data_IF_782652509477
#
_entry.id   IF_782652509477
#
_cell.length_a   1.000
_cell.length_b   1.000
_cell.length_c   1.000
_cell.angle_alpha   90.00
_cell.angle_beta   90.00
_cell.angle_gamma   90.00
#
_symmetry.space_group_name_H-M   'P 1'
#
loop_
_entity.id
_entity.type
_entity.pdbx_description
1 polymer ?
#
# COMPACT_ATOMS: atom_id res chain seq x y z
N UNK A 1 -54.16 -1.51 -53.82
CA UNK A 1 -53.86 -0.82 -52.90
C UNK A 1 -53.72 -0.57 -51.24
N UNK A 2 -54.63 -1.63 -50.95
CA UNK A 2 -54.42 -2.52 -49.05
C UNK A 2 -52.60 -2.93 -49.25
N UNK A 3 -52.44 -3.65 -50.03
CA UNK A 3 -51.07 -4.43 -50.24
C UNK A 3 -50.35 -3.21 -50.06
N UNK A 4 -49.97 -2.08 -50.51
CA UNK A 4 -48.91 -1.54 -50.63
C UNK A 4 -48.61 -0.49 -49.44
N UNK A 5 -49.65 -0.37 -48.52
CA UNK A 5 -49.62 -0.10 -47.28
C UNK A 5 -49.55 -0.95 -46.71
N UNK A 6 -49.35 -2.18 -46.30
CA UNK A 6 -48.79 -3.08 -45.82
C UNK A 6 -47.43 -3.79 -45.54
N UNK A 7 -46.84 -3.28 -46.94
CA UNK A 7 -45.44 -3.68 -47.27
C UNK A 7 -44.44 -2.30 -46.62
N UNK A 8 -45.13 -1.02 -46.85
CA UNK A 8 -44.62 -0.03 -46.43
C UNK A 8 -44.66 0.06 -44.61
N UNK A 9 -45.70 -0.35 -43.92
CA UNK A 9 -45.68 -0.69 -42.36
C UNK A 9 -44.19 -1.67 -42.57
N UNK A 10 -44.27 -2.88 -42.91
CA UNK A 10 -42.81 -3.65 -42.67
C UNK A 10 -41.76 -2.67 -43.06
N UNK A 11 -41.96 -1.98 -44.38
CA UNK A 11 -40.16 -1.28 -44.09
C UNK A 11 -39.65 -0.38 -43.01
N UNK A 12 -41.31 -0.04 -42.51
CA UNK A 12 -40.99 1.13 -41.45
C UNK A 12 -40.76 0.18 -40.03
N UNK A 13 -41.34 -0.89 -40.10
CA UNK A 13 -40.93 -2.05 -38.48
C UNK A 13 -39.49 -2.05 -39.21
N UNK A 14 -38.66 -2.56 -40.22
CA UNK A 14 -37.54 -3.37 -40.20
C UNK A 14 -36.46 -1.74 -39.87
N UNK A 15 -36.80 -0.54 -40.07
CA UNK A 15 -35.97 -0.19 -40.75
C UNK A 15 -35.43 0.58 -38.86
N UNK A 16 -36.90 0.50 -38.42
CA UNK A 16 -36.82 1.22 -36.42
C UNK A 16 -36.13 0.10 -35.87
N UNK A 17 -36.26 -1.05 -36.32
CA UNK A 17 -35.51 -2.81 -35.39
C UNK A 17 -34.22 -1.86 -35.73
N UNK A 18 -33.77 -2.02 -36.79
CA UNK A 18 -32.08 -1.97 -37.17
C UNK A 18 -31.51 -1.03 -36.61
N UNK A 19 -32.23 0.88 -36.59
CA UNK A 19 -31.60 1.51 -35.77
C UNK A 19 -31.75 1.21 -33.79
N UNK A 20 -32.80 0.65 -33.74
CA UNK A 20 -32.62 0.38 -32.38
C UNK A 20 -32.00 -0.95 -31.89
N UNK A 21 -31.41 -1.70 -32.50
CA UNK A 21 -29.49 -2.12 -32.89
C UNK A 21 -28.32 -1.69 -32.87
N UNK A 22 -28.50 -0.51 -33.85
CA UNK A 22 -27.43 0.61 -33.62
C UNK A 22 -27.36 1.33 -32.68
N UNK A 23 -28.56 1.80 -32.08
CA UNK A 23 -28.59 2.60 -30.63
C UNK A 23 -28.49 1.74 -29.54
N UNK A 24 -28.10 0.40 -29.72
CA UNK A 24 -27.57 -0.34 -28.61
C UNK A 24 -26.26 -0.35 -28.51
N UNK A 25 -25.46 -0.46 -29.57
CA UNK A 25 -24.07 -0.75 -29.70
C UNK A 25 -23.44 0.33 -29.13
N UNK A 26 -23.75 1.47 -29.06
CA UNK A 26 -23.47 2.80 -28.67
C UNK A 26 -23.26 2.91 -27.36
N UNK A 27 -23.96 1.69 -26.62
CA UNK A 27 -24.14 2.15 -25.05
C UNK A 27 -23.37 1.55 -24.65
N UNK A 28 -22.47 -0.07 -25.52
CA UNK A 28 -21.42 -1.22 -24.72
C UNK A 28 -20.12 -0.10 -24.74
N UNK A 29 -19.87 0.62 -25.83
CA UNK A 29 -18.22 1.35 -25.43
C UNK A 29 -18.45 2.04 -24.84
N UNK A 30 -19.69 2.86 -24.44
CA UNK A 30 -19.51 4.26 -23.29
C UNK A 30 -19.27 3.41 -22.00
N UNK A 31 -19.45 1.99 -21.16
CA UNK A 31 -19.52 1.35 -20.42
C UNK A 31 -18.28 1.19 -19.84
N UNK A 32 -17.36 0.65 -20.85
CA UNK A 32 -16.25 -0.09 -21.17
C UNK A 32 -15.33 1.60 -20.74
N UNK A 33 -15.33 2.41 -21.58
CA UNK A 33 -14.91 3.93 -21.13
C UNK A 33 -14.97 3.99 -20.47
N UNK A 34 -15.80 3.73 -19.64
CA UNK A 34 -15.92 4.70 -17.96
C UNK A 34 -15.70 4.01 -17.02
N UNK A 35 -14.92 2.48 -17.38
CA UNK A 35 -14.52 1.88 -16.34
C UNK A 35 -12.85 2.29 -16.22
N UNK A 36 -12.01 3.38 -16.77
CA UNK A 36 -10.64 3.86 -17.26
C UNK A 36 -10.89 4.85 -16.70
N UNK A 37 -11.78 5.32 -15.51
CA UNK A 37 -11.21 6.65 -14.76
C UNK A 37 -10.54 6.66 -13.80
N UNK A 38 -9.27 5.93 -13.80
CA UNK A 38 -8.19 5.79 -12.60
C UNK A 38 -8.06 7.16 -12.31
N UNK A 39 -8.93 7.29 -11.15
CA UNK A 39 -8.76 8.44 -10.46
C UNK A 39 -8.08 8.71 -9.87
N UNK A 40 -6.77 9.71 -10.87
CA UNK A 40 -5.65 9.72 -9.87
C UNK A 40 -5.73 10.15 -8.64
N UNK A 41 -4.68 8.72 -7.74
CA UNK A 41 -4.26 9.02 -6.35
C UNK A 41 -3.00 9.52 -5.98
N UNK A 42 -2.65 11.07 -6.50
CA UNK A 42 -1.92 11.64 -5.85
C UNK A 42 -1.50 11.37 -4.28
N UNK A 43 -2.55 11.99 -3.44
CA UNK A 43 -2.56 11.72 -1.99
C UNK A 43 -1.96 10.59 -1.70
N UNK A 44 -2.28 9.39 -2.27
CA UNK A 44 -1.87 8.18 -1.66
C UNK A 44 -0.20 7.66 -1.57
N UNK A 45 0.09 8.12 -3.14
CA UNK A 45 1.50 8.16 -3.33
C UNK A 45 2.26 9.07 -2.96
N UNK A 46 1.89 10.43 -2.43
CA UNK A 46 2.38 11.89 -2.04
C UNK A 46 2.86 11.08 -0.18
N UNK A 47 1.13 10.26 -0.07
CA UNK A 47 1.46 10.11 1.93
C UNK A 47 2.69 8.72 1.98
N UNK A 48 2.60 7.95 0.74
CA UNK A 48 4.19 6.73 1.18
C UNK A 48 5.34 7.32 0.59
N UNK A 49 5.35 8.56 -0.26
CA UNK A 49 6.79 8.98 -0.78
C UNK A 49 6.80 9.95 0.46
N UNK A 50 6.56 10.50 1.03
CA UNK A 50 6.30 11.51 2.75
C UNK A 50 6.84 10.72 3.70
N UNK A 51 6.42 9.25 3.87
CA UNK A 51 6.83 8.52 4.76
C UNK A 51 8.35 8.03 4.57
N UNK A 52 8.37 7.39 3.11
CA UNK A 52 9.92 7.39 2.80
C UNK A 52 10.83 7.64 2.82
N UNK A 53 10.19 9.21 2.62
CA UNK A 53 11.55 10.37 2.97
C UNK A 53 11.66 11.06 4.49
N UNK A 54 10.12 10.60 5.47
CA UNK A 54 10.33 11.05 6.45
C UNK A 54 11.57 9.51 7.15
N UNK A 55 11.20 8.41 6.94
CA UNK A 55 12.26 7.61 7.67
C UNK A 55 13.65 7.86 7.04
N UNK A 56 13.88 7.72 5.50
CA UNK A 56 15.28 8.12 5.37
C UNK A 56 15.94 9.54 5.93
N UNK A 57 15.45 10.46 6.06
CA UNK A 57 15.63 11.66 6.68
C UNK A 57 16.21 11.36 7.62
N UNK A 58 15.28 10.24 8.91
CA UNK A 58 15.69 9.77 10.03
C UNK A 58 17.20 9.12 10.41
N UNK A 59 16.87 8.53 9.35
CA UNK A 59 18.17 7.43 9.20
C UNK A 59 19.19 8.11 8.94
N UNK A 60 18.59 9.20 8.16
CA UNK A 60 20.14 9.88 7.79
C UNK A 60 20.61 10.74 9.09
N UNK A 61 19.92 11.04 9.67
CA UNK A 61 20.15 12.33 11.42
C UNK A 61 20.50 11.05 12.47
N UNK A 62 20.45 9.69 12.74
CA UNK A 62 20.73 8.63 12.84
C UNK A 62 21.99 8.05 12.82
N UNK A 63 22.77 8.30 11.63
CA UNK A 63 24.16 7.97 11.64
C UNK A 63 24.91 8.95 12.05
N UNK A 64 24.42 9.94 12.51
CA UNK A 64 25.45 10.88 13.31
C UNK A 64 25.64 9.92 14.98
N UNK A 65 24.82 9.07 15.04
CA UNK A 65 25.19 8.50 16.23
C UNK A 65 26.06 7.11 15.76
N UNK A 66 26.89 6.46 14.83
CA UNK A 66 27.11 5.21 14.79
C UNK A 66 28.42 4.84 15.48
N UNK A 67 29.16 5.85 15.84
CA UNK A 67 29.74 5.87 17.03
C UNK A 67 30.36 6.55 18.23
N UNK A 68 29.46 7.14 18.62
CA UNK A 68 28.78 7.79 19.78
C UNK A 68 27.98 6.41 20.46
N UNK A 69 27.80 6.98 22.12
CA UNK A 69 26.98 6.28 23.05
C UNK A 69 25.44 6.40 22.94
N UNK A 70 24.52 5.43 23.13
CA UNK A 70 23.15 5.99 23.12
C UNK A 70 22.73 6.85 24.18
N UNK A 71 22.21 7.68 22.92
CA UNK A 71 21.35 8.79 23.43
C UNK A 71 19.98 8.92 24.28
N UNK A 72 19.95 9.15 25.80
CA UNK A 72 18.77 9.37 26.15
C UNK A 72 17.93 10.57 25.83
N UNK A 73 16.28 9.74 25.36
CA UNK A 73 15.38 11.06 24.97
C UNK A 73 14.80 10.98 26.05
N UNK A 74 14.20 9.26 27.14
CA UNK A 74 13.06 9.42 28.19
C UNK A 74 14.35 8.14 28.95
N UNK A 75 14.64 8.57 29.96
CA UNK A 75 15.66 8.16 30.86
C UNK A 75 14.79 6.97 31.39
N UNK A 76 15.29 5.72 31.06
CA UNK A 76 14.60 4.45 31.31
C UNK A 76 13.96 4.27 30.66
N UNK A 77 13.20 4.17 29.72
CA UNK A 77 12.65 4.30 28.79
C UNK A 77 12.60 4.00 26.98
N UNK A 78 13.08 5.36 26.67
CA UNK A 78 13.85 5.41 24.96
C UNK A 78 15.03 6.20 25.08
N UNK A 79 15.76 5.20 24.50
CA UNK A 79 17.24 5.51 23.59
C UNK A 79 16.86 5.96 22.48
N UNK A 80 18.12 6.68 21.71
CA UNK A 80 18.36 6.64 20.36
C UNK A 80 19.42 6.24 20.32
N UNK A 81 20.09 5.17 19.66
CA UNK A 81 21.34 3.73 19.84
C UNK A 81 20.78 3.56 18.17
N UNK A 82 22.18 3.76 17.63
CA UNK A 82 22.67 3.44 16.12
C UNK A 82 22.88 1.73 15.89
N UNK A 83 21.81 0.91 15.50
CA UNK A 83 22.14 -0.16 14.85
C UNK A 83 22.01 -0.62 13.69
N UNK A 84 23.02 -1.65 13.25
CA UNK A 84 22.89 -2.10 11.74
C UNK A 84 22.17 -3.65 11.28
N UNK A 85 21.48 -3.75 11.08
CA UNK A 85 20.87 -4.63 11.25
C UNK A 85 20.50 -5.35 9.96
N UNK A 86 21.11 -6.60 10.18
CA UNK A 86 21.10 -7.11 8.65
C UNK A 86 20.21 -8.46 8.05
N UNK A 87 19.34 -8.75 9.41
CA UNK A 87 18.60 -9.75 9.31
C UNK A 87 16.91 -8.54 9.23
N UNK A 88 15.88 -9.57 10.21
CA UNK A 88 14.38 -8.75 10.42
C UNK A 88 14.28 -8.78 11.63
N UNK A 89 13.28 -8.66 12.66
CA UNK A 89 13.13 -8.66 13.66
C UNK A 89 13.35 -9.58 14.60
N UNK A 90 13.89 -9.66 15.73
CA UNK A 90 14.48 -10.53 16.64
C UNK A 90 15.33 -11.30 15.90
N UNK A 91 16.42 -10.68 15.09
CA UNK A 91 17.68 -10.82 14.52
C UNK A 91 17.57 -12.20 13.46
N UNK A 92 16.47 -13.01 13.32
CA UNK A 92 16.22 -13.80 12.18
C UNK A 92 16.62 -13.18 10.38
N UNK A 93 17.72 -14.00 10.34
CA UNK A 93 18.38 -13.78 8.96
C UNK A 93 19.60 -13.31 9.40
N UNK A 94 19.88 -12.80 10.46
CA UNK A 94 20.90 -11.92 10.44
C UNK A 94 22.63 -12.88 10.03
N UNK A 95 22.53 -14.18 10.27
CA UNK A 95 24.05 -14.92 10.21
C UNK A 95 23.57 -15.18 8.57
N UNK A 96 22.79 -14.70 8.11
CA UNK A 96 22.33 -15.16 6.45
C UNK A 96 23.83 -14.69 5.55
N UNK A 97 23.86 -13.59 5.87
CA UNK A 97 25.39 -12.64 5.42
C UNK A 97 24.88 -12.01 3.87
N UNK A 98 25.84 -11.96 2.86
CA UNK A 98 25.16 -11.54 1.58
C UNK A 98 23.77 -11.84 0.49
N UNK A 99 23.65 -13.52 1.10
CA UNK A 99 22.49 -13.80 0.50
C UNK A 99 21.25 -13.46 1.75
N UNK A 100 21.45 -13.56 2.72
CA UNK A 100 20.00 -12.56 3.19
C UNK A 100 19.86 -11.10 3.13
N UNK A 101 20.85 -10.35 3.01
CA UNK A 101 20.55 -8.84 2.19
C UNK A 101 19.80 -9.35 1.14
N UNK A 102 20.23 -10.18 0.39
CA UNK A 102 19.66 -10.00 -1.46
C UNK A 102 17.87 -10.77 -1.01
N UNK A 103 17.98 -11.78 -0.11
CA UNK A 103 16.69 -12.32 -0.26
C UNK A 103 15.93 -11.48 0.32
N UNK A 104 16.22 -10.83 1.48
CA UNK A 104 15.36 -10.07 2.02
C UNK A 104 14.65 -9.05 1.10
N UNK A 105 15.55 -8.34 0.41
CA UNK A 105 15.94 -7.19 -0.47
C UNK A 105 14.65 -7.63 -1.62
N UNK A 106 14.85 -8.86 -2.28
CA UNK A 106 13.91 -9.20 -3.39
C UNK A 106 12.53 -9.21 -3.01
N UNK A 107 12.39 -9.88 -1.75
CA UNK A 107 10.98 -10.14 -1.08
C UNK A 107 10.08 -8.88 -0.73
N UNK A 108 11.34 -8.19 -0.28
CA UNK A 108 10.05 -6.06 -0.08
C UNK A 108 10.29 -5.90 -1.25
N UNK A 109 11.09 -6.03 -2.59
CA UNK A 109 10.86 -5.53 -3.96
C UNK A 109 9.40 -6.21 -4.64
N UNK A 110 9.44 -7.60 -3.83
CA UNK A 110 7.93 -8.20 -4.52
C UNK A 110 6.47 -7.62 -3.63
N UNK A 111 6.94 -7.62 -2.05
CA UNK A 111 5.66 -7.23 -1.73
C UNK A 111 5.66 -5.19 -1.83
N UNK A 112 6.61 -4.74 -1.85
CA UNK A 112 6.41 -2.87 -2.41
C UNK A 112 5.41 -3.28 -3.97
N UNK A 113 5.80 -3.34 -4.69
CA UNK A 113 5.00 -4.26 -5.72
C UNK A 113 3.81 -4.59 -6.15
N UNK A 114 4.03 -5.33 -5.43
CA UNK A 114 1.85 -5.86 -5.01
C UNK A 114 1.13 -5.34 -4.06
N UNK A 115 2.08 -4.50 -3.02
CA UNK A 115 1.27 -3.45 -2.40
C UNK A 115 0.93 -1.99 -3.48
N UNK A 116 1.64 -1.69 -4.57
CA UNK A 116 1.29 -0.83 -5.39
C UNK A 116 0.39 -0.79 -6.09
N UNK A 117 0.34 -2.31 -6.66
CA UNK A 117 -0.44 -2.47 -7.59
C UNK A 117 -1.50 -3.21 -6.68
N UNK A 118 -1.87 -3.95 -5.59
CA UNK A 118 -3.36 -3.47 -5.02
C UNK A 118 -4.04 -2.23 -4.41
N UNK A 119 -3.20 -1.15 -4.53
CA UNK A 119 -3.43 -0.01 -3.90
C UNK A 119 -4.26 1.16 -5.17
N UNK A 120 -3.72 0.78 -6.00
CA UNK A 120 -3.78 1.07 -7.65
C UNK A 120 -5.90 0.68 -7.98
N UNK A 121 -6.19 -0.76 -7.75
CA UNK A 121 -7.21 -1.29 -7.70
C UNK A 121 -8.29 -1.23 -6.93
N UNK A 122 -7.71 -0.73 -5.65
CA UNK A 122 -8.77 -0.25 -4.78
C UNK A 122 -9.45 0.61 -4.47
N UNK A 123 -10.52 0.88 -4.36
CA UNK A 123 -10.92 2.10 -4.67
C UNK A 123 -11.12 3.16 -3.70
N UNK A 124 -10.88 4.44 -4.31
CA UNK A 124 -10.62 5.91 -3.68
C UNK A 124 -11.42 6.16 -2.53
N UNK A 125 -12.82 5.68 -2.31
CA UNK A 125 -13.52 5.39 -1.55
C UNK A 125 -13.60 4.51 -0.26
N UNK A 126 -12.55 3.59 -0.24
CA UNK A 126 -11.68 2.57 0.96
C UNK A 126 -10.72 3.14 1.63
N UNK A 127 -11.02 4.61 2.19
CA UNK A 127 -9.98 5.65 2.47
C UNK A 127 -8.76 5.27 3.73
N UNK A 128 -9.43 4.19 4.35
CA UNK A 128 -8.96 3.54 5.97
C UNK A 128 -7.85 2.06 4.81
N UNK A 129 -8.03 1.36 4.30
CA UNK A 129 -7.37 0.54 3.39
C UNK A 129 -6.62 1.18 1.83
N UNK A 130 -6.98 2.78 2.30
CA UNK A 130 -5.75 3.24 1.06
C UNK A 130 -4.84 4.02 2.45
N UNK A 131 -4.99 4.07 3.08
CA UNK A 131 -4.26 4.88 4.71
C UNK A 131 -3.45 3.32 4.65
N UNK A 132 -3.66 2.35 5.42
CA UNK A 132 -3.05 0.88 5.55
C UNK A 132 -2.28 0.95 4.89
N UNK A 133 -1.90 0.63 3.47
CA UNK A 133 -1.86 0.53 1.79
C UNK A 133 -0.17 1.42 1.69
N UNK A 134 -0.76 2.53 2.05
CA UNK A 134 0.14 3.70 1.82
C UNK A 134 1.28 3.81 3.09
N UNK A 135 0.99 3.78 4.28
CA UNK A 135 1.78 3.30 5.49
C UNK A 135 2.86 2.42 5.03
N UNK A 136 2.34 1.06 4.75
CA UNK A 136 3.16 -0.12 4.66
C UNK A 136 4.21 0.03 3.22
N UNK A 137 3.75 0.73 2.08
CA UNK A 137 4.21 1.16 0.90
C UNK A 137 5.56 1.88 1.67
N UNK A 138 5.02 3.34 2.32
CA UNK A 138 6.41 3.78 2.49
C UNK A 138 7.35 3.31 3.40
N UNK A 139 7.23 2.60 4.17
CA UNK A 139 7.96 1.96 4.95
C UNK A 139 8.77 0.84 4.50
N UNK A 140 8.46 -0.71 3.48
CA UNK A 140 8.78 -1.20 2.79
C UNK A 140 9.90 -0.63 2.02
N UNK A 141 9.75 0.09 1.30
CA UNK A 141 9.82 1.00 0.43
C UNK A 141 11.26 1.38 1.33
N UNK A 142 11.63 2.42 2.54
CA UNK A 142 12.38 2.54 3.58
C UNK A 142 13.58 1.70 3.77
N UNK A 143 12.71 0.80 4.24
CA UNK A 143 13.66 -0.43 4.69
C UNK A 143 14.61 -1.22 3.14
N UNK A 144 13.58 -1.65 2.10
CA UNK A 144 14.18 -2.03 1.15
C UNK A 144 15.51 -0.91 0.78
N UNK A 145 15.07 0.06 0.36
CA UNK A 145 16.42 1.35 0.38
C UNK A 145 17.28 0.80 1.00
N UNK A 146 17.78 0.92 2.37
CA UNK A 146 18.65 0.43 2.82
C UNK A 146 18.98 -0.46 2.80
N UNK A 147 18.54 -1.56 2.58
CA UNK A 147 19.57 -2.88 2.07
C UNK A 147 19.85 -2.73 0.89
N UNK A 148 19.24 -2.25 -0.12
CA UNK A 148 19.97 -1.78 -1.25
C UNK A 148 21.09 -1.13 -0.91
N UNK A 149 21.04 -0.22 -0.35
CA UNK A 149 22.62 0.56 -0.73
C UNK A 149 23.43 0.99 0.19
N UNK A 150 22.98 0.56 1.93
CA UNK A 150 23.58 0.71 3.54
C UNK A 150 24.34 -0.87 3.71
N UNK A 151 23.25 -1.88 3.05
CA UNK A 151 23.64 -2.99 3.23
C UNK A 151 22.80 -3.76 4.15
N UNK A 152 22.84 -3.31 5.02
CA UNK A 152 21.79 -3.07 6.51
C UNK A 152 20.59 -2.08 6.93
N UNK A 153 19.53 -2.51 7.48
CA UNK A 153 18.75 -1.69 7.96
C UNK A 153 19.16 -0.64 9.05
N UNK A 154 18.98 0.60 8.65
CA UNK A 154 19.00 1.58 10.09
C UNK A 154 18.24 1.66 11.51
N UNK A 155 18.72 0.69 11.98
CA UNK A 155 17.11 0.80 13.65
C UNK A 155 18.07 1.96 13.96
N UNK A 156 17.23 2.52 14.95
CA UNK A 156 17.98 3.66 16.35
C UNK A 156 16.94 4.14 17.08
N UNK A 157 15.51 3.53 17.29
CA UNK A 157 14.46 3.85 17.91
C UNK A 157 14.90 2.46 19.35
N UNK A 158 15.06 3.11 20.27
CA UNK A 158 15.28 1.91 21.59
C UNK A 158 14.49 1.62 22.40
N UNK A 159 13.67 1.05 23.31
CA UNK A 159 12.67 0.93 23.73
C UNK A 159 13.20 -0.16 24.96
N UNK A 160 13.27 0.05 26.34
CA UNK A 160 13.23 -0.83 27.17
C UNK A 160 12.78 -0.32 28.53
N UNK A 161 12.52 -1.44 29.30
CA UNK A 161 12.07 -1.04 31.04
C UNK A 161 12.83 -2.28 31.84
N UNK A 162 13.58 -1.13 32.69
CA UNK A 162 14.24 -2.67 33.66
C UNK A 162 15.33 -3.16 32.51
N UNK A 163 15.17 -4.25 32.88
CA UNK A 163 16.31 -5.27 32.10
C UNK A 163 15.74 -5.64 30.60
N UNK A 164 14.44 -5.86 30.67
CA UNK A 164 13.51 -6.20 29.65
C UNK A 164 13.80 -4.36 27.90
N UNK A 165 14.18 -5.64 27.35
CA UNK A 165 14.19 -4.56 25.65
C UNK A 165 13.72 -5.42 24.75
N UNK A 166 12.40 -4.14 23.65
CA UNK A 166 12.38 -4.28 22.67
C UNK A 166 13.46 -4.26 21.58
N UNK A 167 13.42 -5.48 20.55
CA UNK A 167 14.27 -5.24 19.30
C UNK A 167 14.51 -3.52 18.97
N UNK A 168 15.92 -2.91 18.43
CA UNK A 168 15.57 -1.67 18.11
C UNK A 168 14.93 -1.97 16.95
N UNK A 169 14.72 -0.84 16.37
CA UNK A 169 13.87 -0.15 15.29
C UNK A 169 13.64 1.23 14.84
N UNK A 170 12.96 1.58 13.68
CA UNK A 170 13.03 2.74 12.93
C UNK A 170 11.73 3.24 12.38
N UNK A 171 11.24 4.26 12.29
CA UNK A 171 10.30 4.98 11.43
C UNK A 171 9.62 3.79 10.47
N UNK A 172 10.12 3.16 9.75
CA UNK A 172 9.62 2.63 8.99
C UNK A 172 8.87 1.69 9.12
N UNK A 173 9.56 0.70 10.53
CA UNK A 173 8.89 -0.21 11.07
C UNK A 173 7.48 0.25 11.89
N UNK A 174 7.47 1.38 12.67
CA UNK A 174 6.61 1.89 13.17
C UNK A 174 5.17 1.94 12.11
N UNK A 175 5.72 2.52 10.95
CA UNK A 175 4.50 2.76 10.23
C UNK A 175 4.04 1.36 9.45
N UNK A 176 4.96 0.28 9.34
CA UNK A 176 4.53 -0.69 8.39
C UNK A 176 3.67 -1.39 10.07
N UNK A 177 4.04 -1.06 11.13
CA UNK A 177 3.11 -2.00 12.05
C UNK A 177 1.94 -1.32 12.05
N UNK A 178 2.36 0.14 11.81
CA UNK A 178 0.57 0.81 11.99
C UNK A 178 -0.24 0.77 10.98
N UNK A 179 0.16 0.66 9.76
CA UNK A 179 -0.85 0.08 8.43
C UNK A 179 -1.18 -0.93 8.51
N UNK A 180 -0.25 -1.69 8.51
CA UNK A 180 -0.38 -3.19 8.89
C UNK A 180 -2.05 -3.21 10.17
N UNK A 181 -1.49 -3.08 11.09
CA UNK A 181 -3.03 -2.59 12.03
C UNK A 181 -4.33 -1.67 11.72
N UNK A 182 -4.37 -0.84 10.48
CA UNK A 182 -5.19 -0.36 9.93
C UNK A 182 -6.11 -1.50 8.83
N UNK A 183 -5.08 -2.13 8.28
CA UNK A 183 -5.28 -3.04 6.81
C UNK A 183 -6.29 -3.94 8.07
N UNK A 184 -6.01 -4.41 9.00
CA UNK A 184 -6.54 -5.32 10.32
C UNK A 184 -7.88 -5.04 10.75
N UNK A 185 -7.83 -3.75 10.90
CA UNK A 185 -8.99 -2.92 11.32
C UNK A 185 -10.51 -2.77 10.19
N UNK A 186 -9.22 -2.37 9.08
CA UNK A 186 -10.82 -2.52 7.91
C UNK A 186 -10.72 -3.83 7.84
N UNK A 187 -10.33 -5.04 7.82
CA UNK A 187 -10.42 -6.63 7.91
C UNK A 187 -12.19 -6.90 8.65
N UNK A 188 -11.93 -5.94 9.76
CA UNK A 188 -12.65 -6.54 10.45
C UNK A 188 -14.23 -5.50 10.53
N UNK A 189 -14.79 -4.99 9.88
CA UNK A 189 -15.40 -3.92 10.25
C UNK A 189 -16.29 -4.93 9.38
N UNK A 190 -17.55 -4.89 10.32
CA UNK A 190 -18.84 -5.55 9.72
C UNK A 190 -19.35 -5.31 8.65
N UNK A 191 -18.96 -5.55 7.41
CA UNK A 191 -19.89 -5.61 6.03
C UNK A 191 -21.01 -5.07 6.30
N UNK A 192 -21.58 -3.87 5.81
CA UNK A 192 -22.97 -3.68 6.29
C UNK A 192 -24.71 -4.37 5.12
N UNK A 193 -23.52 -5.03 4.48
CA UNK A 193 -24.82 -5.83 3.57
C UNK A 193 -25.43 -7.00 4.11
N UNK A 194 -25.22 -7.13 5.69
CA UNK A 194 -26.20 -8.08 6.34
C UNK A 194 -27.79 -7.47 6.74
N UNK A 195 -27.76 -6.03 6.20
CA UNK A 195 -28.73 -5.43 6.68
C UNK A 195 -30.60 -5.44 5.50
N UNK A 196 -30.02 -5.87 4.58
CA UNK A 196 -30.74 -6.38 3.28
C UNK A 196 -31.54 -7.81 2.95
N UNK A 197 -30.88 -8.38 3.64
CA UNK A 197 -31.70 -9.91 4.35
C UNK A 197 -32.63 -10.40 5.00
N UNK A 198 -33.04 -9.36 5.63
CA UNK A 198 -34.33 -9.25 6.92
C UNK A 198 -35.00 -8.43 6.88
N UNK A 199 -35.98 -8.25 5.68
CA UNK A 199 -36.96 -7.41 5.39
C UNK A 199 -37.92 -8.08 4.10
#
# INVERSE_FOLDING_TARGET
MLELLADRRRERSLSDRVRAMHGRAGGVGSRMERSARTMRKPHYFALALAIYAADQYTKHLAAGLKHEPSLPIIPGLLHLTYVENAGIAWGLFADAGEDGRWILSLISLIAALGIALYAIRTPAQERLMQWGLALVLGGVLGNLTDRLFRGAVVDFLDLFIGHYRWPTFNLADVVITTGALLLLADALRPSSETRWRRQ
#
